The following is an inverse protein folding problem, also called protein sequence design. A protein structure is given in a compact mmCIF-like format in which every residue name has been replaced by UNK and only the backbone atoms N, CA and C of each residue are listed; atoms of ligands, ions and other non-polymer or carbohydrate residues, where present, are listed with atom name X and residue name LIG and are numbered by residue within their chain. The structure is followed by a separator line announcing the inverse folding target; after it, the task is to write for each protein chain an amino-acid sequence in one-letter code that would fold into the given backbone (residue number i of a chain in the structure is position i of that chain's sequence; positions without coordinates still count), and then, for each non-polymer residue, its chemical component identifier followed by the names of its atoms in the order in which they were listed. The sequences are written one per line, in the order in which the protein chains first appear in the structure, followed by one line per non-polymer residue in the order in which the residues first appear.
data_IF_046236392114
#
_entry.id   IF_046236392114
#
_cell.length_a   1.000
_cell.length_b   1.000
_cell.length_c   1.000
_cell.angle_alpha   90.00
_cell.angle_beta   90.00
_cell.angle_gamma   90.00
#
_symmetry.space_group_name_H-M   'P 1'
#
loop_
_entity.id
_entity.type
_entity.pdbx_description
1 polymer ?
#
# COMPACT_ATOMS: atom_id res chain seq x y z
N UNK A 1 40.98 20.74 -10.12
CA UNK A 1 41.77 19.77 -9.77
C UNK A 1 40.83 18.29 -9.51
N UNK A 2 40.37 17.94 -10.31
CA UNK A 2 39.16 16.79 -10.45
C UNK A 2 39.35 15.58 -10.18
N UNK A 3 38.90 15.15 -9.50
CA UNK A 3 38.41 13.64 -9.18
C UNK A 3 36.74 12.94 -8.80
N UNK A 4 35.94 13.82 -9.89
CA UNK A 4 35.11 12.87 -10.51
C UNK A 4 35.20 12.07 -11.23
N UNK A 5 35.68 10.60 -10.46
CA UNK A 5 35.59 9.28 -10.58
C UNK A 5 34.24 9.06 -11.12
N UNK A 6 34.36 8.61 -12.47
CA UNK A 6 32.50 8.12 -13.03
C UNK A 6 32.18 6.91 -12.62
N UNK A 7 32.06 6.67 -11.23
CA UNK A 7 32.20 5.26 -10.91
C UNK A 7 31.56 5.90 -9.50
N UNK A 8 31.29 6.67 -8.72
CA UNK A 8 31.07 7.15 -7.24
C UNK A 8 29.52 7.25 -7.75
N UNK A 9 29.04 7.78 -8.24
CA UNK A 9 27.44 7.26 -8.35
C UNK A 9 27.02 6.67 -8.38
N UNK A 10 27.08 6.11 -9.82
CA UNK A 10 26.74 4.73 -10.22
C UNK A 10 26.80 3.47 -8.75
N UNK A 11 27.80 3.80 -8.24
CA UNK A 11 28.12 2.27 -7.01
C UNK A 11 27.20 3.06 -5.95
N UNK A 12 27.29 3.87 -5.44
CA UNK A 12 25.98 4.47 -4.18
C UNK A 12 24.60 3.85 -5.02
N UNK A 13 23.96 4.54 -6.14
CA UNK A 13 22.92 4.23 -6.65
C UNK A 13 22.24 2.35 -6.93
N UNK A 14 23.95 1.96 -7.57
CA UNK A 14 23.35 0.71 -7.46
C UNK A 14 23.57 -0.61 -5.92
N UNK A 15 24.18 0.43 -4.65
CA UNK A 15 24.25 -0.27 -3.42
C UNK A 15 23.11 0.23 -2.97
N UNK A 16 22.40 1.21 -3.09
CA UNK A 16 20.60 1.87 -2.71
C UNK A 16 19.80 0.65 -2.92
N UNK A 17 19.58 0.40 -4.47
CA UNK A 17 18.95 -0.81 -5.02
C UNK A 17 18.97 -1.92 -4.45
N UNK A 18 20.32 -2.32 -4.25
CA UNK A 18 20.63 -3.57 -3.78
C UNK A 18 19.91 -3.65 -1.91
N UNK A 19 20.46 -2.86 -1.29
CA UNK A 19 19.85 -2.95 -0.21
C UNK A 19 18.42 -2.73 -0.25
N UNK A 20 18.10 -2.04 -0.90
CA UNK A 20 16.04 -1.80 -0.98
C UNK A 20 15.48 -3.26 -1.53
N UNK A 21 16.27 -3.60 -2.49
CA UNK A 21 15.43 -5.01 -2.75
C UNK A 21 16.07 -6.35 -1.79
N UNK A 22 17.16 -6.51 -1.14
CA UNK A 22 17.21 -7.66 0.40
C UNK A 22 15.76 -7.14 1.26
N UNK A 23 15.92 -5.52 1.42
CA UNK A 23 14.91 -5.42 2.60
C UNK A 23 13.85 -5.90 1.94
N UNK A 24 13.57 -5.30 0.80
CA UNK A 24 11.89 -5.53 0.10
C UNK A 24 11.55 -7.10 0.33
N UNK A 25 12.45 -8.04 0.29
CA UNK A 25 12.48 -9.83 -0.16
C UNK A 25 12.29 -9.92 2.12
N UNK A 26 13.02 -9.53 2.82
CA UNK A 26 12.92 -9.42 3.88
C UNK A 26 11.75 -9.07 4.60
N UNK A 27 11.21 -8.00 4.25
CA UNK A 27 9.66 -7.40 4.73
C UNK A 27 8.90 -8.41 3.77
N UNK A 28 8.68 -8.97 2.64
CA UNK A 28 7.89 -9.48 2.22
C UNK A 28 7.73 -10.93 3.46
N UNK A 29 9.21 -11.65 3.61
CA UNK A 29 9.14 -12.88 4.03
C UNK A 29 8.30 -12.63 5.72
N UNK A 30 8.40 -11.39 6.36
CA UNK A 30 8.12 -11.26 7.45
C UNK A 30 6.16 -11.02 7.39
N UNK A 31 6.02 -10.42 5.93
CA UNK A 31 4.49 -10.50 5.96
C UNK A 31 3.74 -11.58 5.82
N UNK A 32 4.67 -12.45 5.46
CA UNK A 32 3.82 -13.96 5.39
C UNK A 32 3.77 -14.66 6.81
N UNK A 33 4.99 -14.53 7.09
CA UNK A 33 5.15 -15.18 8.70
C UNK A 33 4.50 -14.38 9.15
N UNK A 34 3.92 -13.32 9.69
CA UNK A 34 2.52 -12.50 10.03
C UNK A 34 1.43 -12.63 9.53
N UNK A 35 1.05 -13.43 8.23
CA UNK A 35 0.01 -13.58 7.48
C UNK A 35 -0.34 -15.21 8.24
N UNK A 36 0.65 -15.96 8.15
CA UNK A 36 0.67 -17.46 9.01
C UNK A 36 0.66 -17.22 10.60
N UNK A 37 1.09 -16.02 11.45
CA UNK A 37 0.39 -15.82 12.65
C UNK A 37 -1.04 -15.03 12.95
N UNK A 38 -1.38 -14.53 12.10
CA UNK A 38 -3.03 -14.12 12.04
C UNK A 38 -3.65 -15.25 11.83
N UNK A 39 -3.60 -15.74 11.07
CA UNK A 39 -4.64 -16.69 9.90
C UNK A 39 -4.52 -18.01 11.00
N UNK A 40 -3.44 -18.18 11.41
CA UNK A 40 -3.48 -20.04 12.15
C UNK A 40 -2.93 -19.67 13.29
N UNK A 41 -2.15 -19.06 14.18
CA UNK A 41 -1.31 -19.53 15.22
C UNK A 41 -1.88 -18.32 16.28
N UNK A 42 -2.52 -17.53 15.78
CA UNK A 42 -3.63 -16.77 17.10
C UNK A 42 -4.63 -16.16 16.01
N UNK A 43 -5.24 -16.84 15.92
CA UNK A 43 -6.44 -16.08 14.81
C UNK A 43 -7.95 -16.20 15.90
N UNK A 44 -7.76 -16.13 17.02
CA UNK A 44 -8.64 -16.07 18.15
C UNK A 44 -8.20 -14.75 18.16
N UNK A 45 -6.76 -14.14 18.37
CA UNK A 45 -6.60 -12.42 18.65
C UNK A 45 -6.96 -11.79 17.76
N UNK A 46 -7.60 -12.26 16.75
CA UNK A 46 -7.66 -11.42 15.52
C UNK A 46 -9.37 -11.34 15.04
N UNK A 47 -9.67 -12.40 15.66
CA UNK A 47 -11.68 -12.51 15.82
C UNK A 47 -12.11 -11.35 16.15
N UNK A 48 -12.85 -10.80 15.37
CA UNK A 48 -13.75 -9.50 16.27
C UNK A 48 -14.57 -10.05 17.30
N UNK A 49 -14.66 -9.69 18.36
CA UNK A 49 -15.82 -9.60 19.38
C UNK A 49 -17.27 -10.30 18.71
N UNK A 50 -17.33 -8.82 17.97
CA UNK A 50 -18.86 -8.59 17.12
C UNK A 50 -19.18 -9.60 16.16
N UNK A 51 -18.59 -10.49 15.82
CA UNK A 51 -18.58 -11.84 14.26
C UNK A 51 -19.28 -12.85 15.13
N UNK A 52 -20.02 -12.69 16.44
CA UNK A 52 -20.63 -13.84 17.04
C UNK A 52 -22.23 -14.03 16.17
N UNK A 53 -22.54 -13.28 15.61
CA UNK A 53 -23.82 -13.80 15.48
C UNK A 53 -23.56 -13.75 13.16
N UNK A 54 -23.63 -15.15 13.02
CA UNK A 54 -23.40 -15.71 11.64
C UNK A 54 -24.30 -14.95 10.37
N UNK A 55 -23.38 -14.20 10.04
CA UNK A 55 -23.31 -12.63 8.90
C UNK A 55 -23.92 -14.57 7.29
N UNK A 56 -25.45 -14.15 7.42
CA UNK A 56 -25.91 -15.08 6.04
C UNK A 56 -24.89 -14.87 5.06
N UNK A 57 -24.17 -15.71 3.77
CA UNK A 57 -23.76 -15.05 3.22
C UNK A 57 -24.64 -14.26 2.17
N UNK A 58 -24.79 -13.43 1.90
CA UNK A 58 -25.87 -12.39 1.08
C UNK A 58 -25.81 -12.41 -0.30
N UNK A 59 -24.77 -12.77 -0.74
CA UNK A 59 -23.95 -13.17 -2.15
C UNK A 59 -23.63 -14.26 -2.52
N UNK A 60 -23.70 -14.80 -3.39
CA UNK A 60 -23.14 -16.14 -4.58
C UNK A 60 -21.56 -16.21 -4.53
N UNK A 61 -20.74 -16.45 -4.57
CA UNK A 61 -19.60 -17.07 -5.02
C UNK A 61 -18.91 -16.43 -6.61
N UNK A 62 -20.25 -17.05 -7.15
CA UNK A 62 -20.04 -15.87 -9.27
C UNK A 62 -20.68 -14.86 -9.15
N UNK A 63 -21.53 -14.65 -8.23
CA UNK A 63 -21.62 -13.05 -8.10
C UNK A 63 -20.52 -12.06 -7.45
N UNK A 64 -20.20 -12.29 -6.49
CA UNK A 64 -18.95 -11.85 -5.86
C UNK A 64 -17.86 -12.09 -6.87
N UNK A 65 -17.14 -12.89 -7.20
CA UNK A 65 -16.31 -12.98 -8.08
C UNK A 65 -16.64 -12.20 -9.88
N UNK A 66 -17.86 -11.88 -9.95
CA UNK A 66 -17.82 -10.90 -11.41
C UNK A 66 -18.12 -9.57 -10.95
N UNK A 67 -18.33 -9.29 -9.71
CA UNK A 67 -18.56 -7.82 -8.90
C UNK A 67 -16.88 -7.75 -8.69
N UNK A 68 -16.15 -8.32 -8.60
CA UNK A 68 -14.99 -8.34 -8.19
C UNK A 68 -13.87 -8.00 -9.47
N UNK A 69 -13.83 -8.69 -10.16
CA UNK A 69 -13.32 -8.98 -11.51
C UNK A 69 -14.08 -6.96 -12.43
N UNK A 70 -15.39 -7.17 -12.10
CA UNK A 70 -15.72 -5.77 -13.24
C UNK A 70 -15.28 -4.11 -12.22
N UNK A 71 -14.94 -4.63 -10.73
CA UNK A 71 -14.67 -2.88 -10.42
C UNK A 71 -13.30 -3.36 -10.32
N UNK A 72 -12.37 -3.88 -10.12
CA UNK A 72 -10.87 -4.18 -10.73
C UNK A 72 -10.72 -3.49 -11.82
N UNK A 73 -10.97 -4.17 -13.19
CA UNK A 73 -11.21 -3.49 -14.22
C UNK A 73 -11.52 -2.03 -14.13
N UNK A 74 -12.65 -1.60 -13.71
CA UNK A 74 -13.37 -0.22 -14.09
C UNK A 74 -11.81 0.77 -13.10
N UNK A 75 -11.83 0.18 -11.69
CA UNK A 75 -10.42 0.77 -10.86
C UNK A 75 -9.39 1.07 -11.95
N UNK A 76 -8.93 -0.04 -12.31
CA UNK A 76 -7.64 0.08 -13.20
C UNK A 76 -7.58 0.95 -14.09
N UNK A 77 -8.68 1.17 -14.71
CA UNK A 77 -9.07 2.28 -16.09
C UNK A 77 -9.26 3.82 -15.44
N UNK A 78 -9.43 3.68 -13.97
CA UNK A 78 -9.70 5.26 -13.53
C UNK A 78 -8.29 5.51 -13.09
N UNK A 79 -7.15 4.27 -12.40
CA UNK A 79 -5.98 5.00 -11.95
C UNK A 79 -5.27 4.63 -13.01
N UNK A 80 -5.57 4.60 -14.67
CA UNK A 80 -4.77 5.28 -16.06
C UNK A 80 -4.87 6.75 -16.23
N UNK A 81 -6.06 7.46 -15.35
CA UNK A 81 -6.46 8.36 -16.57
C UNK A 81 -6.28 8.98 -15.32
N UNK A 82 -6.26 8.84 -13.96
CA UNK A 82 -5.63 9.62 -12.58
C UNK A 82 -4.04 9.70 -12.59
N UNK A 83 -3.05 8.55 -13.08
CA UNK A 83 -1.69 8.74 -13.20
C UNK A 83 -1.58 9.84 -14.14
N UNK A 84 -1.95 9.81 -15.49
CA UNK A 84 -1.74 10.93 -16.67
C UNK A 84 -2.24 12.27 -16.15
N UNK A 85 -3.60 12.10 -15.36
CA UNK A 85 -3.88 13.56 -14.82
C UNK A 85 -2.97 14.21 -13.61
N UNK A 86 -1.81 13.89 -12.99
CA UNK A 86 -1.12 14.17 -12.20
C UNK A 86 -0.03 15.23 -12.63
N UNK A 87 0.52 15.14 -13.92
CA UNK A 87 1.30 16.09 -14.30
C UNK A 87 0.56 17.02 -14.47
N UNK A 88 -0.65 17.10 -15.56
CA UNK A 88 -1.39 18.37 -15.87
C UNK A 88 -1.92 19.12 -14.77
N UNK A 89 -2.30 18.26 -13.14
CA UNK A 89 -2.67 19.04 -12.29
C UNK A 89 -1.41 19.61 -11.72
N UNK A 90 0.30 19.36 -11.40
CA UNK A 90 1.05 19.54 -11.10
C UNK A 90 1.73 20.93 -12.03
N UNK A 91 1.69 21.03 -13.38
CA UNK A 91 1.89 21.78 -13.55
C UNK A 91 0.89 23.04 -13.45
N UNK A 92 -0.40 22.94 -14.02
CA UNK A 92 -1.11 24.39 -13.92
C UNK A 92 -1.94 24.79 -13.03
N UNK A 93 -1.39 23.75 -11.57
CA UNK A 93 -1.68 24.36 -10.26
C UNK A 93 -0.26 24.83 -9.88
N UNK A 94 0.91 24.35 -10.17
CA UNK A 94 1.99 24.87 -9.25
C UNK A 94 2.39 24.18 -8.48
N UNK A 95 1.59 22.49 -8.07
CA UNK A 95 1.21 22.05 -6.72
C UNK A 95 3.00 20.74 -7.14
N UNK A 96 3.79 20.54 -6.01
CA UNK A 96 4.39 19.60 -6.32
C UNK A 96 4.03 18.34 -6.47
N UNK A 97 4.64 17.59 -7.60
CA UNK A 97 3.96 16.03 -7.68
C UNK A 97 4.00 14.84 -6.79
N UNK A 98 5.22 15.37 -5.39
CA UNK A 98 5.17 14.33 -4.00
C UNK A 98 4.25 14.66 -3.53
N UNK A 99 4.17 16.25 -3.15
CA UNK A 99 2.55 16.47 -2.48
C UNK A 99 1.21 15.86 -2.78
N UNK A 100 1.28 15.81 -4.26
CA UNK A 100 0.17 15.42 -5.14
C UNK A 100 -0.15 13.29 -4.28
N UNK A 101 1.52 12.72 -4.80
CA UNK A 101 1.32 11.59 -4.46
C UNK A 101 1.75 11.01 -3.13
N UNK A 102 2.04 12.18 -2.17
CA UNK A 102 1.64 11.74 -0.47
C UNK A 102 0.94 11.80 0.18
N UNK A 103 -0.32 12.92 -0.08
CA UNK A 103 -0.76 13.82 0.58
C UNK A 103 -2.36 13.76 -0.14
N UNK A 104 -2.56 13.88 -1.48
CA UNK A 104 -3.93 13.83 -2.38
C UNK A 104 -4.02 12.07 -2.28
N UNK A 105 -3.46 11.77 -3.10
CA UNK A 105 -3.60 10.43 -3.21
C UNK A 105 -3.73 9.10 -2.54
N UNK A 106 -3.07 9.66 -1.49
CA UNK A 106 -3.65 8.26 -0.10
C UNK A 106 -4.94 8.73 0.80
N UNK A 107 -4.89 10.06 0.85
CA UNK A 107 -6.08 10.16 0.77
C UNK A 107 -7.61 10.29 0.61
N UNK A 108 -7.26 10.55 -0.84
CA UNK A 108 -8.74 10.00 -1.65
C UNK A 108 -8.73 7.98 -1.58
N UNK A 109 -7.91 7.70 -2.16
CA UNK A 109 -7.65 6.44 -1.97
C UNK A 109 -7.97 5.66 -0.83
N UNK A 110 -7.81 5.84 0.40
CA UNK A 110 -8.62 5.39 1.65
C UNK A 110 -9.21 6.15 2.53
N UNK A 111 -10.07 6.67 1.69
CA UNK A 111 -11.04 7.89 2.19
C UNK A 111 -12.54 6.85 2.22
N UNK A 112 -12.64 5.74 1.70
CA UNK A 112 -13.51 4.91 2.13
C UNK A 112 -12.94 3.98 3.37
N UNK A 113 -12.40 3.33 3.78
CA UNK A 113 -11.58 3.00 4.88
C UNK A 113 -11.74 4.06 6.10
N UNK A 114 -11.25 4.92 5.80
CA UNK A 114 -11.41 6.22 7.02
C UNK A 114 -12.79 6.51 7.13
N UNK A 115 -13.98 6.70 6.33
CA UNK A 115 -15.24 6.82 7.00
C UNK A 115 -15.91 5.84 7.17
N UNK A 116 -15.46 4.89 6.66
CA UNK A 116 -15.73 3.21 7.78
C UNK A 116 -15.48 3.03 9.08
N UNK A 117 -13.99 3.47 9.34
CA UNK A 117 -13.24 3.19 10.78
C UNK A 117 -14.14 4.45 11.39
N UNK A 118 -14.14 5.75 11.17
CA UNK A 118 -15.25 6.50 11.81
C UNK A 118 -16.70 6.23 12.36
N UNK A 119 -16.82 5.87 11.34
CA UNK A 119 -18.49 5.32 11.67
C UNK A 119 -18.38 4.36 12.55
N UNK A 120 -17.73 2.85 12.66
CA UNK A 120 -17.57 1.92 13.73
C UNK A 120 -16.86 3.09 14.70
N UNK A 121 -15.98 3.81 15.20
CA UNK A 121 -15.83 4.26 16.42
C UNK A 121 -17.10 5.31 16.98
N UNK A 122 -17.66 5.53 16.18
CA UNK A 122 -19.01 6.31 16.17
C UNK A 122 -20.05 5.56 17.20
N UNK A 123 -19.90 4.01 16.53
CA UNK A 123 -20.78 3.33 17.20
C UNK A 123 -19.84 2.71 18.66
N UNK A 124 -18.76 3.02 19.10
CA UNK A 124 -17.93 2.68 20.43
C UNK A 124 -17.40 1.44 19.77
N UNK A 125 -17.27 1.26 18.69
CA UNK A 125 -16.25 -0.11 18.08
C UNK A 125 -15.08 0.29 17.86
N UNK A 126 -14.40 0.85 19.28
CA UNK A 126 -12.91 1.22 18.82
C UNK A 126 -11.91 0.08 18.18
N UNK A 127 -11.69 -1.17 19.12
CA UNK A 127 -11.14 -1.61 18.46
C UNK A 127 -11.12 -2.50 16.96
N UNK A 128 -12.42 -2.55 16.81
CA UNK A 128 -12.46 -3.04 15.13
C UNK A 128 -12.21 -1.39 13.99
N UNK A 129 -12.17 -0.52 14.51
CA UNK A 129 -12.02 1.00 13.94
C UNK A 129 -9.88 0.91 14.04
N UNK A 130 -9.69 0.63 15.30
CA UNK A 130 -7.98 0.38 15.25
C UNK A 130 -7.71 -0.89 14.34
N UNK A 131 -8.21 -2.20 14.52
CA UNK A 131 -8.16 -3.39 13.59
C UNK A 131 -8.09 -2.57 12.10
N UNK A 132 -9.10 -2.38 11.41
CA UNK A 132 -9.09 -1.29 10.70
C UNK A 132 -7.95 -0.54 10.07
N UNK A 133 -7.53 0.60 11.04
CA UNK A 133 -6.48 1.56 10.53
C UNK A 133 -5.19 0.98 10.53
N UNK A 134 -4.75 -0.16 11.48
CA UNK A 134 -3.00 -0.59 12.33
C UNK A 134 -3.49 -1.32 11.06
N UNK A 135 -4.14 -2.40 10.49
CA UNK A 135 -4.43 -3.55 9.55
C UNK A 135 -3.96 -3.04 8.28
N UNK A 136 -4.43 -1.86 7.90
CA UNK A 136 -4.12 -1.49 6.60
C UNK A 136 -2.76 -0.61 6.24
N UNK A 137 -1.83 -0.27 7.67
CA UNK A 137 -1.01 0.21 7.51
C UNK A 137 -0.22 -0.46 7.53
N UNK A 138 0.37 -1.79 8.53
CA UNK A 138 0.77 -3.47 8.22
C UNK A 138 0.74 -3.57 6.65
N UNK A 139 -0.64 -3.47 6.00
CA UNK A 139 -0.38 -4.13 4.55
C UNK A 139 0.23 -3.31 3.66
N UNK A 140 0.24 -1.82 3.65
CA UNK A 140 1.12 -0.85 2.86
C UNK A 140 2.29 -1.26 3.20
N UNK A 141 2.90 -0.51 3.91
CA UNK A 141 4.32 -1.18 4.71
C UNK A 141 5.13 -2.58 4.74
N UNK A 142 4.66 -3.41 4.61
CA UNK A 142 5.15 -4.71 5.16
C UNK A 142 4.95 -5.22 3.49
N UNK A 143 3.87 -4.96 2.85
CA UNK A 143 3.37 -5.44 1.63
C UNK A 143 3.45 -5.29 0.62
N UNK A 144 2.35 -4.25 0.25
CA UNK A 144 2.48 -3.46 -0.85
C UNK A 144 4.03 -2.62 -0.85
N UNK A 145 4.48 -1.94 -0.87
CA UNK A 145 5.76 -0.76 -0.87
C UNK A 145 7.03 -2.25 -1.44
N UNK A 146 7.23 -3.10 -0.59
CA UNK A 146 7.92 -4.42 -0.92
C UNK A 146 7.83 -4.90 -2.23
N UNK A 147 6.61 -5.07 -1.88
CA UNK A 147 6.02 -6.08 -3.52
C UNK A 147 5.93 -4.74 -4.98
N UNK A 148 5.73 -3.75 -4.47
CA UNK A 148 6.55 -2.55 -5.72
C UNK A 148 7.53 -2.85 -6.19
N UNK A 149 8.43 -3.08 -4.66
CA UNK A 149 9.87 -2.44 -5.32
C UNK A 149 10.59 -4.03 -6.02
N UNK A 150 9.96 -5.05 -6.00
CA UNK A 150 9.97 -6.42 -6.61
C UNK A 150 9.68 -6.64 -8.36
N UNK A 151 8.22 -5.96 -8.00
CA UNK A 151 7.94 -5.37 -9.66
C UNK A 151 8.57 -4.65 -10.10
N UNK A 152 9.52 -3.52 -10.03
CA UNK A 152 9.73 -2.70 -10.14
C UNK A 152 11.22 -3.39 -11.17
N UNK A 153 11.65 -3.67 -10.07
CA UNK A 153 12.82 -4.78 -10.48
C UNK A 153 13.08 -5.84 -11.44
N UNK A 154 11.67 -6.44 -11.57
CA UNK A 154 11.34 -7.44 -12.58
C UNK A 154 11.10 -6.61 -14.12
N UNK A 155 10.49 -5.71 -14.14
CA UNK A 155 10.11 -4.78 -14.96
C UNK A 155 11.18 -4.05 -15.37
N UNK A 156 12.88 -3.90 -15.03
CA UNK A 156 13.63 -3.36 -15.03
C UNK A 156 13.33 -1.99 -15.01
N UNK A 157 12.98 -1.69 -13.90
CA UNK A 157 12.54 -0.07 -13.20
C UNK A 157 13.41 -0.15 -12.10
N UNK A 158 13.92 1.30 -11.56
CA UNK A 158 14.46 1.20 -10.49
C UNK A 158 13.64 2.04 -9.39
N UNK A 159 13.09 1.53 -8.59
CA UNK A 159 12.47 2.02 -7.34
C UNK A 159 12.98 1.71 -5.93
N UNK A 160 13.48 2.29 -5.38
CA UNK A 160 13.84 2.10 -4.18
C UNK A 160 12.90 2.03 -2.70
N UNK A 161 13.78 1.82 -1.85
CA UNK A 161 12.73 2.10 -0.36
C UNK A 161 13.73 3.35 0.16
N UNK A 162 13.98 4.28 -0.19
CA UNK A 162 14.70 5.47 0.11
C UNK A 162 13.92 6.37 -0.44
N UNK A 163 13.17 7.04 1.16
CA UNK A 163 12.79 7.88 1.19
C UNK A 163 13.13 9.43 1.28
N UNK A 164 12.95 10.38 1.35
CA UNK A 164 13.33 11.94 1.19
C UNK A 164 13.48 12.10 2.64
N UNK A 165 14.69 12.70 3.23
CA UNK A 165 14.95 12.75 4.52
C UNK A 165 13.64 13.69 5.44
N UNK A 166 12.96 14.32 4.41
CA UNK A 166 11.27 14.78 5.16
C UNK A 166 10.34 13.67 5.67
N UNK A 167 10.68 12.70 4.70
CA UNK A 167 9.34 11.30 4.62
C UNK A 167 9.95 10.56 5.45
N UNK A 168 11.31 10.95 6.08
CA UNK A 168 11.65 9.62 7.01
C UNK A 168 11.75 10.01 8.21
#
# INVERSE_FOLDING_TARGET
MDTDAPGGNERSHNGLLLISRGTAIVLLIVYVSYLFFQLKTHADLFASPDEEEPEEPSMSVISGAVWLLGITVVTSFTADVLVGSIEETAEKYHIPKGFIGLILLPLVANAAEHVTSVWMAMKGKLELTIGISVGSSIQIAAFVVPLLVIVSWIMGKDLTLYFADFEV
#
